data_IF_775612632144
#
_entry.id   IF_775612632144
#
_cell.length_a   1.000
_cell.length_b   1.000
_cell.length_c   1.000
_cell.angle_alpha   90.00
_cell.angle_beta   90.00
_cell.angle_gamma   90.00
#
_symmetry.space_group_name_H-M   'P 1'
#
loop_
_entity.id
_entity.type
_entity.pdbx_description
1 polymer ?
#
# COMPACT_ATOMS: atom_id res chain seq x y z
N UNK A 1 2.18 -6.66 28.20
CA UNK A 1 2.07 -6.71 26.30
C UNK A 1 2.56 -5.12 26.31
N UNK A 2 3.30 -4.88 25.64
CA UNK A 2 3.81 -3.71 25.30
C UNK A 2 2.95 -3.28 23.66
N UNK A 3 1.83 -2.96 24.11
CA UNK A 3 1.46 -2.36 23.14
C UNK A 3 2.33 -0.79 22.40
N UNK A 4 3.40 -1.55 21.45
CA UNK A 4 4.40 -0.38 20.70
C UNK A 4 3.41 0.13 19.23
N UNK A 5 2.81 1.11 19.61
CA UNK A 5 2.55 1.86 18.12
C UNK A 5 3.07 2.00 17.44
N UNK A 6 2.74 1.44 16.19
CA UNK A 6 3.86 0.98 14.75
C UNK A 6 4.36 2.50 14.43
N UNK A 7 5.64 2.77 13.72
CA UNK A 7 6.11 3.75 13.68
C UNK A 7 5.57 4.54 12.50
N UNK A 8 5.76 5.71 12.50
CA UNK A 8 5.05 6.87 10.94
C UNK A 8 5.46 5.50 9.73
N UNK A 9 7.08 5.25 9.76
CA UNK A 9 7.30 4.65 8.70
C UNK A 9 7.16 3.49 8.78
N UNK A 10 6.19 2.48 9.28
CA UNK A 10 5.99 1.52 9.42
C UNK A 10 4.36 1.24 8.50
N UNK A 11 3.53 2.31 9.01
CA UNK A 11 2.28 2.36 8.74
C UNK A 11 2.60 3.58 7.13
N UNK A 12 3.66 3.96 6.98
CA UNK A 12 3.66 4.66 5.55
C UNK A 12 4.14 3.43 4.61
N UNK A 13 4.65 1.95 5.31
CA UNK A 13 5.19 1.05 4.29
C UNK A 13 4.02 0.39 4.17
N UNK A 14 3.12 -0.11 4.89
CA UNK A 14 1.94 -0.44 4.96
C UNK A 14 0.51 -0.08 4.02
N UNK A 15 0.72 1.39 4.36
CA UNK A 15 -0.13 2.33 3.12
C UNK A 15 0.34 2.33 1.88
N UNK A 16 1.52 2.06 1.87
CA UNK A 16 2.03 1.74 0.24
C UNK A 16 1.53 0.31 -0.64
N UNK A 17 1.82 -0.61 0.60
CA UNK A 17 1.23 -1.38 0.42
C UNK A 17 -0.41 -2.07 -0.05
N UNK A 18 -0.71 -1.07 0.68
CA UNK A 18 -2.22 -1.11 0.68
C UNK A 18 -2.54 -0.25 -0.75
N UNK A 19 -1.79 0.88 -1.08
CA UNK A 19 -2.30 1.50 -2.53
C UNK A 19 -1.85 0.84 -3.81
N UNK A 20 -0.82 0.37 -3.09
CA UNK A 20 -0.22 -1.03 -4.44
C UNK A 20 -0.89 -2.16 -4.50
N UNK A 21 -1.23 -2.71 -3.64
CA UNK A 21 -2.28 -3.99 -3.65
C UNK A 21 -3.67 -2.91 -4.44
N UNK A 22 -4.28 -2.07 -4.51
CA UNK A 22 -5.71 -1.45 -4.78
C UNK A 22 -5.36 -1.60 -6.17
N UNK A 23 -4.11 -0.73 -6.74
CA UNK A 23 -3.58 -0.72 -8.01
C UNK A 23 -3.75 -1.95 -8.61
N UNK A 24 -3.20 -3.27 -8.11
CA UNK A 24 -2.90 -4.06 -9.17
C UNK A 24 -4.25 -4.96 -9.03
N UNK A 25 -5.67 -4.93 -8.23
CA UNK A 25 -6.54 -5.41 -8.34
C UNK A 25 -7.01 -4.17 -9.60
N UNK A 26 -6.90 -2.90 -9.49
CA UNK A 26 -7.62 -2.43 -10.77
C UNK A 26 -7.03 -2.66 -12.27
N UNK A 27 -5.30 -3.01 -12.27
CA UNK A 27 -4.79 -3.02 -13.51
C UNK A 27 -4.47 -4.26 -14.14
N UNK A 28 -4.49 -4.98 -15.29
CA UNK A 28 -3.80 -5.99 -16.05
C UNK A 28 -2.33 -5.82 -15.77
N UNK A 29 -1.55 -5.54 -14.95
CA UNK A 29 -0.40 -4.72 -14.72
C UNK A 29 0.26 -6.00 -13.76
N UNK A 30 1.07 -7.59 -14.39
CA UNK A 30 1.81 -8.33 -13.55
C UNK A 30 2.86 -7.49 -12.90
N UNK A 31 3.29 -6.21 -12.88
CA UNK A 31 4.09 -5.88 -12.10
C UNK A 31 4.16 -5.30 -10.68
N UNK A 32 3.48 -6.42 -10.25
CA UNK A 32 2.66 -6.19 -8.34
C UNK A 32 4.05 -6.42 -7.62
N UNK A 33 5.69 -6.82 -7.94
CA UNK A 33 6.63 -5.95 -7.08
C UNK A 33 7.85 -5.50 -7.95
N UNK A 34 8.12 -4.68 -8.47
CA UNK A 34 9.52 -4.49 -9.11
C UNK A 34 10.10 -3.79 -7.66
N UNK A 35 11.21 -4.29 -7.43
CA UNK A 35 11.95 -4.14 -6.04
C UNK A 35 12.44 -2.21 -5.87
N UNK A 36 12.69 -2.36 -7.35
CA UNK A 36 13.09 -1.04 -7.91
C UNK A 36 11.85 0.12 -7.23
N UNK A 37 10.82 0.16 -7.40
CA UNK A 37 9.13 0.63 -7.15
C UNK A 37 9.79 0.96 -5.52
N UNK A 38 9.92 -0.07 -4.53
CA UNK A 38 9.85 0.04 -3.11
C UNK A 38 11.00 0.38 -2.61
N UNK A 39 12.16 0.09 -3.36
CA UNK A 39 13.82 0.72 -3.10
C UNK A 39 13.33 2.67 -3.01
N UNK A 40 12.88 3.27 -3.92
CA UNK A 40 12.46 4.52 -4.29
C UNK A 40 10.90 4.82 -3.55
N UNK A 41 10.14 4.35 -3.43
CA UNK A 41 9.44 4.43 -1.71
C UNK A 41 9.33 4.65 -0.85
N UNK A 42 10.86 3.88 -0.23
CA UNK A 42 11.09 3.76 1.01
C UNK A 42 12.10 4.90 0.91
N UNK A 43 12.92 5.30 0.46
CA UNK A 43 13.85 6.45 -0.12
C UNK A 43 13.02 7.97 0.41
N UNK A 44 12.20 8.24 -0.57
CA UNK A 44 11.09 9.28 -0.89
C UNK A 44 9.36 8.80 -0.40
N UNK A 45 9.18 8.88 0.69
CA UNK A 45 7.44 8.02 0.60
C UNK A 45 6.66 9.17 0.83
N UNK A 46 6.91 10.07 0.90
CA UNK A 46 5.88 11.41 0.87
C UNK A 46 5.33 11.30 -0.79
N UNK A 47 6.20 11.93 -1.76
CA UNK A 47 5.79 11.76 -3.23
C UNK A 47 4.76 10.67 -3.87
N UNK A 48 5.47 9.42 -3.07
CA UNK A 48 5.00 8.60 -3.83
C UNK A 48 3.46 7.86 -3.18
N UNK A 49 3.60 7.79 -1.90
CA UNK A 49 2.31 7.99 -1.25
C UNK A 49 1.00 9.03 -1.37
N UNK A 50 1.66 10.42 -2.00
CA UNK A 50 0.70 11.32 -2.29
C UNK A 50 0.00 10.60 -3.59
N UNK A 51 0.76 10.75 -4.80
CA UNK A 51 0.43 10.29 -6.14
C UNK A 51 -0.54 8.77 -5.81
N UNK A 52 0.02 7.72 -4.98
CA UNK A 52 -1.07 6.58 -5.29
C UNK A 52 -2.73 7.01 -3.98
N UNK A 53 -2.26 7.78 -3.14
CA UNK A 53 -3.58 8.33 -2.94
C UNK A 53 -4.30 9.08 -3.47
N UNK A 54 -4.03 9.61 -4.63
CA UNK A 54 -4.82 10.75 -5.06
C UNK A 54 -5.33 9.56 -6.78
N UNK A 55 -4.89 8.58 -7.03
CA UNK A 55 -5.35 7.70 -7.51
C UNK A 55 -5.96 6.52 -7.29
N UNK A 56 -6.05 6.62 -6.09
CA UNK A 56 -7.08 5.49 -5.55
C UNK A 56 -8.56 5.51 -5.49
N UNK A 57 -9.00 6.17 -6.09
CA UNK A 57 -10.32 6.54 -6.75
C UNK A 57 -10.88 5.67 -7.56
N UNK A 58 -9.50 6.11 -8.72
CA UNK A 58 -9.42 5.49 -10.20
C UNK A 58 -9.41 3.88 -10.12
N UNK A 59 -8.11 3.83 -9.20
CA UNK A 59 -8.03 1.97 -9.04
C UNK A 59 -9.39 1.32 -8.69
N UNK A 60 -9.94 1.78 -7.51
CA UNK A 60 -11.20 0.93 -7.07
C UNK A 60 -12.22 1.46 -8.42
N UNK A 61 -12.67 2.17 -9.02
CA UNK A 61 -14.10 2.06 -10.50
C UNK A 61 -12.90 1.10 -11.01
N UNK A 62 -11.61 1.08 -11.69
CA UNK A 62 -11.13 0.38 -12.35
C UNK A 62 -11.42 -1.14 -11.99
N UNK A 63 -11.29 -1.61 -11.17
CA UNK A 63 -11.49 -3.04 -9.90
C UNK A 63 -13.03 -3.40 -10.35
N UNK A 64 -14.04 -2.48 -10.23
CA UNK A 64 -15.44 -2.80 -10.54
C UNK A 64 -15.59 -3.33 -11.62
N UNK A 65 -15.33 -2.54 -12.36
CA UNK A 65 -15.07 -2.57 -14.25
C UNK A 65 -14.76 -4.07 -14.56
N UNK A 66 -13.62 -4.25 -13.88
CA UNK A 66 -13.39 -5.75 -14.02
C UNK A 66 -14.04 -6.84 -13.38
N UNK A 67 -15.19 -6.69 -12.85
CA UNK A 67 -16.53 -7.67 -12.09
C UNK A 67 -17.05 -7.57 -10.79
N UNK A 68 -17.68 -8.56 -10.36
CA UNK A 68 -17.86 -8.53 -9.10
C UNK A 68 -16.80 -8.91 -7.74
N UNK A 69 -15.92 -10.19 -8.13
CA UNK A 69 -15.15 -10.06 -7.23
C UNK A 69 -13.98 -9.74 -6.66
N UNK A 70 -13.61 -8.26 -7.98
CA UNK A 70 -12.58 -7.32 -8.34
C UNK A 70 -12.81 -6.17 -7.46
N UNK A 71 -13.91 -6.00 -7.61
CA UNK A 71 -14.82 -4.71 -7.29
C UNK A 71 -15.45 -4.53 -5.51
N UNK A 72 -15.34 -6.18 -5.32
CA UNK A 72 -15.52 -6.22 -3.34
C UNK A 72 -14.10 -6.47 -2.95
N UNK A 73 -12.83 -6.71 -3.23
CA UNK A 73 -11.53 -6.84 -3.23
C UNK A 73 -10.71 -6.14 -2.80
N UNK A 74 -11.36 -4.61 -4.04
CA UNK A 74 -10.74 -3.48 -4.20
C UNK A 74 -11.54 -2.83 -3.11
N UNK A 75 -12.56 -2.97 -2.62
CA UNK A 75 -13.64 -2.15 -1.60
C UNK A 75 -13.19 -2.13 -0.53
N UNK A 76 -12.81 -3.45 0.22
CA UNK A 76 -12.14 -4.41 1.33
C UNK A 76 -10.34 -3.10 1.16
N UNK A 77 -9.74 -3.13 0.24
CA UNK A 77 -8.33 -2.40 0.49
C UNK A 77 -8.71 -0.93 0.18
N UNK A 78 -9.63 -0.88 -0.04
CA UNK A 78 -9.98 0.88 -0.43
C UNK A 78 -10.10 1.48 1.09
N UNK A 79 -11.29 0.58 1.78
CA UNK A 79 -11.10 0.89 3.34
C UNK A 79 -10.26 1.14 4.27
N UNK A 80 -8.99 0.09 3.94
CA UNK A 80 -8.29 -0.12 5.04
C UNK A 80 -7.25 0.76 4.48
N UNK A 81 -7.33 2.08 3.94
CA UNK A 81 -6.30 3.32 3.78
C UNK A 81 -6.44 3.80 4.72
N UNK A 82 -7.54 4.53 5.62
CA UNK A 82 -7.80 5.17 6.57
C UNK A 82 -6.69 4.70 8.46
N UNK A 83 -6.64 3.67 7.98
CA UNK A 83 -6.29 2.88 9.28
C UNK A 83 -4.29 3.07 9.31
N UNK A 84 -3.93 3.10 7.81
CA UNK A 84 -2.25 3.65 7.54
C UNK A 84 -2.12 4.85 7.03
N UNK A 85 -2.63 6.24 7.57
CA UNK A 85 -2.81 7.28 7.22
C UNK A 85 -2.12 7.68 9.05
N UNK A 86 -0.54 8.32 8.77
CA UNK A 86 -0.39 8.64 10.21
C UNK A 86 -1.07 9.56 10.67
N UNK A 87 -0.94 9.66 12.14
CA UNK A 87 -2.12 10.49 12.33
C UNK A 87 -2.20 12.05 12.58
N UNK A 88 -1.19 12.15 12.19
CA UNK A 88 -0.59 13.92 11.91
C UNK A 88 -0.92 13.90 10.24
N UNK A 89 -1.35 13.16 9.48
CA UNK A 89 -1.61 13.30 7.86
C UNK A 89 -0.23 13.63 7.23
N UNK A 90 0.74 13.72 7.64
CA UNK A 90 1.92 13.88 6.89
C UNK A 90 2.76 12.42 7.39
N UNK A 91 3.34 12.63 5.34
CA UNK A 91 4.50 11.94 5.14
C UNK A 91 6.05 12.56 4.69
N UNK A 92 6.52 11.68 5.25
CA UNK A 92 8.28 12.47 5.16
C UNK A 92 8.43 12.23 4.02
N UNK A 93 9.50 13.18 3.64
CA UNK A 93 10.14 13.39 2.29
C UNK A 93 11.52 12.49 2.48
N UNK A 94 12.10 12.40 3.42
CA UNK A 94 13.41 11.36 3.16
C UNK A 94 13.01 10.48 4.32
N UNK A 95 13.43 9.16 4.61
CA UNK A 95 13.76 8.56 5.53
C UNK A 95 15.41 8.19 5.83
N UNK A 96 15.83 7.98 6.93
CA UNK A 96 17.36 7.28 7.26
C UNK A 96 16.87 5.73 7.07
N UNK A 97 18.22 4.89 7.17
CA UNK A 97 18.52 3.85 7.25
C UNK A 97 17.12 2.90 8.26
N UNK A 98 17.50 3.43 9.09
CA UNK A 98 16.76 2.33 10.22
C UNK A 98 14.90 2.74 9.64
N UNK A 99 14.27 3.83 9.35
CA UNK A 99 12.97 4.30 9.17
C UNK A 99 12.99 3.48 7.95
N UNK A 100 13.89 3.53 6.96
CA UNK A 100 13.58 3.11 5.58
C UNK A 100 13.27 1.31 5.96
N UNK A 101 14.26 0.54 6.57
CA UNK A 101 14.09 -0.78 7.38
C UNK A 101 12.76 -1.13 7.74
N UNK A 102 12.14 0.19 8.57
CA UNK A 102 11.05 -0.20 9.28
C UNK A 102 9.65 -0.04 8.13
N UNK A 103 9.92 1.01 7.15
CA UNK A 103 8.83 1.01 6.14
C UNK A 103 9.11 -0.26 5.21
N UNK A 104 10.20 -0.89 5.11
CA UNK A 104 10.24 -2.40 4.12
C UNK A 104 9.47 -3.04 4.99
N UNK A 105 9.41 -3.60 6.30
CA UNK A 105 8.49 -4.26 7.35
C UNK A 105 7.39 -3.92 7.47
N UNK A 106 6.83 -2.79 7.14
CA UNK A 106 5.23 -2.47 7.04
C UNK A 106 5.01 -2.83 5.78
N UNK A 107 5.78 -2.58 4.97
CA UNK A 107 5.32 -3.12 3.82
C UNK A 107 5.42 -4.44 3.52
N UNK A 108 6.01 -5.07 3.27
CA UNK A 108 5.98 -6.94 3.17
C UNK A 108 5.39 -7.44 4.40
N UNK A 109 4.43 -7.37 5.18
CA UNK A 109 3.76 -7.46 6.69
C UNK A 109 2.33 -7.15 5.77
N UNK A 110 1.90 -6.04 5.16
CA UNK A 110 0.67 -5.85 4.78
C UNK A 110 0.72 -6.17 3.77
N UNK A 111 1.38 -6.27 2.36
CA UNK A 111 1.73 -7.02 1.10
C UNK A 111 1.72 -8.71 1.17
N UNK A 112 1.97 -9.26 2.17
CA UNK A 112 1.99 -10.93 2.69
C UNK A 112 0.37 -11.33 2.73
N UNK A 113 -0.60 -10.33 3.89
CA UNK A 113 -1.64 -10.30 4.00
C UNK A 113 -2.86 -10.47 2.95
N UNK A 114 -2.44 -9.19 2.20
CA UNK A 114 -3.03 -9.07 0.70
C UNK A 114 -2.60 -10.19 0.00
N UNK A 115 -2.19 -10.43 -0.31
CA UNK A 115 -1.40 -11.99 -1.28
C UNK A 115 -2.03 -13.25 -1.24
N UNK A 116 -1.98 -13.48 0.26
CA UNK A 116 -2.93 -14.29 0.80
C UNK A 116 -3.92 -14.49 0.51
N UNK A 117 -4.66 -13.27 0.79
CA UNK A 117 -6.17 -12.93 0.63
C UNK A 117 -6.70 -13.06 -0.45
N UNK A 118 -5.92 -12.25 -1.69
CA UNK A 118 -6.34 -11.97 -2.84
C UNK A 118 -5.51 -12.52 -4.20
N UNK A 119 -4.79 -13.39 -3.57
CA UNK A 119 -4.11 -14.30 -4.29
C UNK A 119 -4.29 -14.70 -5.86
N UNK A 120 -5.36 -15.19 -5.91
CA UNK A 120 -6.75 -15.81 -6.95
C UNK A 120 -6.87 -14.68 -8.22
N UNK A 121 -6.69 -13.21 -7.49
CA UNK A 121 -6.80 -11.43 -8.86
C UNK A 121 -5.94 -11.19 -9.49
N UNK A 122 -4.56 -12.03 -8.92
CA UNK A 122 -3.32 -11.71 -9.28
C UNK A 122 -2.47 -12.40 -9.96
N UNK A 123 -3.40 -13.39 -10.67
CA UNK A 123 -3.02 -14.24 -11.63
C UNK A 123 -3.19 -13.92 -12.84
#
# INVERSE_FOLDING_TARGET
MTNTQPSPAHLCGQLYATLHTLRAIGKRDRQLANDSFLDRAKRHPGPQLREHLKKAGEHLLAARTRGPKHGQAAGEVFRAIADFVPPNGRFPDYLDTKSQADFASGFHSQFGKYALTHDALFR
#
